data_IF_729581728829
#
_entry.id   IF_729581728829
#
_cell.length_a   1.000
_cell.length_b   1.000
_cell.length_c   1.000
_cell.angle_alpha   90.00
_cell.angle_beta   90.00
_cell.angle_gamma   90.00
#
_symmetry.space_group_name_H-M   'P 1'
#
loop_
_entity.id
_entity.type
_entity.pdbx_description
1 polymer ?
#
# COMPACT_ATOMS: atom_id res chain seq x y z
N UNK A 1 -30.21 5.46 11.07
CA UNK A 1 -29.30 5.59 11.85
C UNK A 1 -27.96 5.65 10.80
N UNK A 2 -27.69 6.60 10.03
CA UNK A 2 -26.53 6.70 8.89
C UNK A 2 -25.17 7.35 9.48
N UNK A 3 -24.16 7.02 10.13
CA UNK A 3 -23.64 7.68 10.71
C UNK A 3 -22.08 7.30 11.01
N UNK A 4 -21.54 6.75 9.67
CA UNK A 4 -19.53 6.46 9.86
C UNK A 4 -19.60 5.85 8.60
N UNK A 5 -19.96 7.51 7.37
CA UNK A 5 -18.31 7.68 6.71
C UNK A 5 -17.10 8.54 7.35
N UNK A 6 -16.41 7.83 7.91
CA UNK A 6 -15.17 8.53 8.72
C UNK A 6 -14.63 8.14 7.68
N UNK A 7 -13.84 9.92 7.20
CA UNK A 7 -13.03 9.59 5.70
C UNK A 7 -11.55 8.74 6.24
N UNK A 8 -10.88 7.89 5.30
CA UNK A 8 -10.01 6.43 5.32
C UNK A 8 -8.88 7.65 6.50
N UNK A 9 -8.41 7.30 6.86
CA UNK A 9 -7.42 7.75 7.69
C UNK A 9 -6.08 7.84 6.81
N UNK A 10 -4.95 8.82 7.18
CA UNK A 10 -3.69 8.32 5.87
C UNK A 10 -3.25 6.99 6.18
N UNK A 11 -2.80 6.77 7.41
CA UNK A 11 -2.53 5.35 7.45
C UNK A 11 -3.43 4.42 6.89
N UNK A 12 -4.61 4.38 6.41
CA UNK A 12 -5.67 3.19 5.75
C UNK A 12 -5.74 3.43 4.40
N UNK A 13 -5.68 4.65 4.00
CA UNK A 13 -5.32 5.14 2.65
C UNK A 13 -3.73 4.32 1.64
N UNK A 14 -2.64 4.38 2.77
CA UNK A 14 -1.20 3.80 2.64
C UNK A 14 -1.24 2.82 2.55
N UNK A 15 -1.88 1.84 4.00
CA UNK A 15 -2.44 0.29 3.75
C UNK A 15 -3.00 -0.04 2.57
N UNK A 16 -4.01 0.40 2.00
CA UNK A 16 -4.65 -0.14 0.86
C UNK A 16 -3.86 0.04 -0.24
N UNK A 17 -2.97 1.19 -0.58
CA UNK A 17 -1.99 1.09 -1.38
C UNK A 17 -1.17 -0.14 -1.60
N UNK A 18 -0.82 -0.27 -0.23
CA UNK A 18 0.57 -1.31 -0.24
C UNK A 18 0.06 -2.51 -0.73
N UNK A 19 -1.59 -2.84 0.00
CA UNK A 19 -2.49 -4.04 -0.02
C UNK A 19 -2.12 -3.98 -2.11
N UNK A 20 -2.84 -3.13 -2.46
CA UNK A 20 -3.08 -3.02 -4.09
C UNK A 20 -1.65 -3.43 -4.67
N UNK A 21 -0.32 -2.30 -4.13
CA UNK A 21 0.44 -3.00 -5.01
C UNK A 21 1.06 -3.94 -4.87
N UNK A 22 1.11 -4.70 -3.92
CA UNK A 22 1.49 -6.25 -3.54
C UNK A 22 0.40 -7.02 -3.91
N UNK A 23 -0.50 -7.19 -4.59
CA UNK A 23 -1.37 -7.81 -4.96
C UNK A 23 -1.15 -8.13 -6.85
N UNK A 24 -0.92 -6.25 -7.24
CA UNK A 24 -0.71 -6.24 -8.74
C UNK A 24 0.66 -6.67 -8.93
N UNK A 25 1.81 -6.43 -7.84
CA UNK A 25 3.37 -6.79 -8.05
C UNK A 25 2.97 -8.46 -8.53
N UNK A 26 2.27 -9.69 -7.19
CA UNK A 26 2.41 -10.80 -7.40
C UNK A 26 1.38 -11.25 -9.17
N UNK A 27 0.36 -10.58 -9.33
CA UNK A 27 0.06 -10.77 -10.47
C UNK A 27 0.76 -10.90 -11.77
N UNK A 28 1.94 -9.19 -11.60
CA UNK A 28 2.98 -9.42 -12.49
C UNK A 28 3.78 -10.12 -12.61
N UNK A 29 3.90 -11.00 -11.15
CA UNK A 29 5.47 -11.92 -11.03
C UNK A 29 5.29 -13.50 -12.12
N UNK A 30 3.69 -13.49 -12.69
CA UNK A 30 3.61 -14.60 -13.43
C UNK A 30 3.61 -14.20 -15.41
N UNK A 31 3.89 -12.67 -15.18
CA UNK A 31 3.94 -12.01 -17.01
C UNK A 31 4.96 -11.31 -17.27
N UNK A 32 5.36 -10.59 -16.14
CA UNK A 32 6.26 -9.59 -16.31
C UNK A 32 7.26 -9.12 -15.00
N UNK A 33 8.50 -10.05 -14.82
CA UNK A 33 9.34 -9.93 -13.81
C UNK A 33 9.52 -8.44 -13.44
N UNK A 34 9.87 -7.77 -14.31
CA UNK A 34 10.34 -6.49 -13.95
C UNK A 34 9.10 -5.78 -13.82
N UNK A 35 8.03 -5.25 -14.27
CA UNK A 35 6.83 -4.74 -13.55
C UNK A 35 6.80 -5.45 -12.17
N UNK A 36 6.60 -6.45 -11.55
CA UNK A 36 6.59 -7.31 -10.76
C UNK A 36 7.47 -6.44 -9.64
N UNK A 37 8.76 -6.56 -10.03
CA UNK A 37 9.87 -5.86 -9.25
C UNK A 37 9.88 -4.48 -8.66
N UNK A 38 9.23 -3.25 -9.44
CA UNK A 38 8.84 -2.49 -9.92
C UNK A 38 7.47 -1.99 -9.10
N UNK A 39 6.67 -2.93 -8.91
CA UNK A 39 5.63 -2.46 -7.98
C UNK A 39 5.63 -2.89 -6.53
N UNK A 40 6.94 -4.05 -6.54
CA UNK A 40 7.26 -4.56 -5.33
C UNK A 40 8.48 -3.29 -4.74
N UNK A 41 9.06 -2.78 -4.80
CA UNK A 41 9.79 -1.01 -4.59
C UNK A 41 8.85 -0.33 -4.28
N UNK A 42 7.69 0.20 -4.91
CA UNK A 42 6.48 1.08 -4.56
C UNK A 42 6.12 0.32 -3.22
N UNK A 43 5.65 -1.04 -2.97
CA UNK A 43 5.16 -1.26 -1.82
C UNK A 43 6.08 -0.95 -0.61
N UNK A 44 7.32 -1.57 -1.00
CA UNK A 44 8.41 -0.92 0.41
C UNK A 44 8.16 0.13 1.09
N UNK A 45 8.62 0.93 -0.47
CA UNK A 45 8.14 2.67 -0.06
C UNK A 45 7.08 3.14 1.03
N UNK A 46 6.01 2.55 0.45
CA UNK A 46 4.33 2.98 0.99
C UNK A 46 5.12 2.41 2.61
N UNK A 47 5.54 1.03 2.98
CA UNK A 47 5.56 0.72 4.32
C UNK A 47 6.51 0.98 5.13
N UNK A 48 7.12 1.87 4.60
CA UNK A 48 8.23 2.92 5.24
C UNK A 48 7.48 4.25 5.78
N UNK A 49 6.59 4.85 4.93
CA UNK A 49 5.39 5.71 4.82
C UNK A 49 4.84 5.73 6.05
N UNK A 50 4.17 4.28 6.08
CA UNK A 50 3.73 3.59 7.38
C UNK A 50 4.38 3.71 8.43
N UNK A 51 5.71 3.34 8.52
CA UNK A 51 5.81 3.52 10.07
C UNK A 51 6.85 4.57 10.43
N UNK A 52 6.98 5.39 9.33
CA UNK A 52 7.16 7.39 9.28
C UNK A 52 5.92 7.66 9.95
N UNK A 53 4.68 7.36 9.63
CA UNK A 53 3.76 7.75 10.38
C UNK A 53 3.38 7.20 11.96
N UNK A 54 3.65 5.98 12.24
CA UNK A 54 3.60 5.03 13.59
C UNK A 54 4.57 6.01 14.61
N UNK A 55 5.61 6.07 14.11
CA UNK A 55 7.03 6.94 14.82
C UNK A 55 7.13 8.31 14.91
N UNK A 56 5.48 8.86 14.53
CA UNK A 56 5.23 10.17 15.53
C UNK A 56 4.51 10.31 16.89
N UNK A 57 5.35 10.59 17.80
CA UNK A 57 5.20 10.50 19.07
C UNK A 57 3.87 11.30 19.56
#
# INVERSE_FOLDING_TARGET
>A
MFGLFKSKTEEQKLRERYEKLMGESYKLSHSNRQASDQKAAEADDIMKQLEGLKQKP
#
